data_IF_930971205469
#
_entry.id   IF_930971205469
#
_cell.length_a   1.000
_cell.length_b   1.000
_cell.length_c   1.000
_cell.angle_alpha   90.00
_cell.angle_beta   90.00
_cell.angle_gamma   90.00
#
_symmetry.space_group_name_H-M   'P 1'
#
loop_
_entity.id
_entity.type
_entity.pdbx_description
1 polymer ?
#
# COMPACT_ATOMS: atom_id res chain seq x y z
N UNK A 1 -40.03 -39.33 19.80
CA UNK A 1 -39.38 -38.87 18.49
C UNK A 1 -39.81 -37.69 18.13
N UNK A 2 -38.09 -37.02 17.79
CA UNK A 2 -38.07 -35.74 17.30
C UNK A 2 -38.34 -35.75 15.82
N UNK A 3 -39.82 -35.18 15.51
CA UNK A 3 -40.00 -35.08 13.75
C UNK A 3 -39.11 -34.78 13.26
N UNK A 4 -38.45 -35.36 11.85
CA UNK A 4 -37.43 -35.25 10.87
C UNK A 4 -37.35 -34.21 10.69
N UNK A 5 -38.44 -33.05 10.18
CA UNK A 5 -38.92 -31.89 9.98
C UNK A 5 -38.12 -30.59 10.76
N UNK A 6 -38.37 -31.38 12.29
CA UNK A 6 -37.41 -29.93 13.19
C UNK A 6 -36.46 -30.24 13.66
N UNK A 7 -35.91 -32.04 13.27
CA UNK A 7 -34.16 -31.69 12.88
C UNK A 7 -33.31 -30.89 12.00
N UNK A 8 -34.46 -31.12 10.71
CA UNK A 8 -33.85 -30.50 9.82
C UNK A 8 -34.07 -28.80 9.52
N UNK A 9 -34.61 -28.08 10.63
CA UNK A 9 -34.93 -27.05 10.69
C UNK A 9 -33.84 -26.25 12.19
N UNK A 10 -33.65 -27.45 13.18
CA UNK A 10 -32.27 -27.29 13.89
C UNK A 10 -30.78 -27.18 12.89
N UNK A 11 -30.75 -27.72 12.43
CA UNK A 11 -29.81 -27.82 11.35
C UNK A 11 -29.34 -26.82 10.85
N UNK A 12 -30.21 -26.20 10.37
CA UNK A 12 -30.53 -24.93 9.68
C UNK A 12 -30.18 -23.70 10.20
N UNK A 13 -31.20 -23.37 11.14
CA UNK A 13 -31.13 -22.43 12.20
C UNK A 13 -29.27 -22.78 12.64
N UNK A 14 -29.04 -23.66 13.47
CA UNK A 14 -27.26 -24.10 13.70
C UNK A 14 -26.27 -23.18 12.58
N UNK A 15 -26.44 -23.82 11.29
CA UNK A 15 -25.83 -23.55 10.15
C UNK A 15 -25.37 -22.11 9.65
N UNK A 16 -27.02 -21.05 10.06
CA UNK A 16 -27.05 -19.86 10.00
C UNK A 16 -25.88 -19.27 10.87
N UNK A 17 -26.17 -19.39 12.32
CA UNK A 17 -26.04 -19.26 13.66
C UNK A 17 -24.57 -19.09 13.31
N UNK A 18 -23.67 -19.98 12.67
CA UNK A 18 -22.74 -20.78 12.33
C UNK A 18 -22.18 -19.78 11.64
N UNK A 19 -22.48 -19.28 9.94
CA UNK A 19 -22.36 -18.76 8.80
C UNK A 19 -21.89 -17.06 9.78
N UNK A 20 -23.21 -16.70 10.21
CA UNK A 20 -22.74 -15.09 10.88
C UNK A 20 -21.98 -14.99 11.84
N UNK A 21 -21.61 -16.30 12.89
CA UNK A 21 -20.40 -15.95 13.88
C UNK A 21 -18.92 -15.77 12.95
N UNK A 22 -18.80 -16.18 11.67
CA UNK A 22 -17.50 -16.65 10.91
C UNK A 22 -17.73 -15.38 10.03
N UNK A 23 -18.47 -14.98 9.09
CA UNK A 23 -18.58 -13.86 8.81
C UNK A 23 -18.19 -12.51 9.59
N UNK A 24 -18.96 -12.36 11.26
CA UNK A 24 -18.56 -11.07 12.14
C UNK A 24 -17.00 -11.22 12.40
N UNK A 25 -16.16 -12.81 12.35
CA UNK A 25 -15.51 -12.71 12.90
C UNK A 25 -14.15 -12.15 11.74
N UNK A 26 -14.41 -12.89 10.55
CA UNK A 26 -13.69 -12.58 9.62
C UNK A 26 -14.17 -11.06 9.06
N UNK A 27 -15.28 -10.46 9.34
CA UNK A 27 -15.47 -8.65 9.01
C UNK A 27 -14.26 -8.20 10.28
N UNK A 28 -14.56 -8.68 11.62
CA UNK A 28 -13.42 -7.89 12.45
C UNK A 28 -12.10 -8.36 12.18
N UNK A 29 -11.90 -9.23 11.87
CA UNK A 29 -10.30 -9.63 11.03
C UNK A 29 -9.74 -8.71 9.53
N UNK A 30 -11.03 -8.31 9.46
CA UNK A 30 -9.95 -7.87 7.88
C UNK A 30 -9.11 -6.68 7.76
N UNK A 31 -9.04 -6.07 8.75
CA UNK A 31 -8.01 -4.33 9.05
C UNK A 31 -6.49 -5.22 9.40
N UNK A 32 -6.85 -6.40 10.32
CA UNK A 32 -5.24 -7.17 10.38
C UNK A 32 -4.96 -8.00 9.33
N UNK A 33 -5.69 -8.90 8.08
CA UNK A 33 -5.52 -9.29 7.34
C UNK A 33 -4.86 -8.26 6.30
N UNK A 34 -5.42 -7.28 6.25
CA UNK A 34 -4.83 -6.60 5.17
C UNK A 34 -3.59 -6.09 5.58
N UNK A 35 -3.54 -5.82 6.56
CA UNK A 35 -1.53 -5.43 7.04
C UNK A 35 -1.09 -6.76 7.04
N UNK A 36 0.31 -6.55 6.30
CA UNK A 36 1.32 -7.51 5.85
C UNK A 36 2.63 -6.76 6.42
N UNK A 37 3.48 -7.07 7.48
CA UNK A 37 4.76 -6.68 7.63
C UNK A 37 5.49 -7.39 8.34
N UNK A 38 6.34 -7.48 6.63
CA UNK A 38 7.45 -8.27 6.72
C UNK A 38 8.87 -7.94 7.66
N UNK A 39 9.35 -8.74 8.25
CA UNK A 39 10.83 -8.74 8.45
C UNK A 39 11.90 -8.37 7.61
N UNK A 40 12.42 -6.84 7.90
CA UNK A 40 13.42 -6.35 6.85
C UNK A 40 14.69 -7.22 6.82
N UNK A 41 15.64 -6.87 5.73
CA UNK A 41 16.63 -7.34 5.89
C UNK A 41 17.55 -6.20 4.85
N UNK A 42 18.94 -6.45 4.73
CA UNK A 42 19.75 -5.22 3.38
C UNK A 42 19.17 -5.35 2.58
N UNK A 43 18.83 -4.50 1.64
CA UNK A 43 18.20 -4.31 0.04
C UNK A 43 18.92 -3.21 -0.62
N UNK A 44 18.75 -2.85 -1.66
CA UNK A 44 19.45 -2.12 -2.84
C UNK A 44 18.76 -0.24 -2.79
N UNK A 45 17.52 -0.69 -2.26
CA UNK A 45 16.31 0.68 -1.86
C UNK A 45 15.66 0.59 -1.43
N UNK A 46 15.33 1.55 -0.82
CA UNK A 46 14.20 1.77 -0.11
C UNK A 46 13.14 2.45 -0.99
N UNK A 47 11.69 1.87 -1.13
CA UNK A 47 10.45 3.07 -1.79
C UNK A 47 9.78 3.41 -1.32
N UNK A 48 9.70 4.71 -0.92
CA UNK A 48 8.39 5.04 -0.84
C UNK A 48 6.73 5.62 -1.51
N UNK A 49 5.86 4.68 -1.36
CA UNK A 49 4.81 5.09 -2.08
C UNK A 49 3.90 6.44 -2.20
N UNK A 50 3.57 6.55 -2.66
CA UNK A 50 2.81 7.66 -2.56
C UNK A 50 1.32 7.82 -1.85
N UNK A 51 0.78 8.53 -1.37
CA UNK A 51 -0.54 8.92 -0.37
C UNK A 51 0.24 8.63 1.07
N UNK A 52 -0.73 9.11 1.72
CA UNK A 52 -0.25 9.07 3.36
C UNK A 52 1.02 9.79 3.90
N UNK A 53 0.99 11.23 3.86
CA UNK A 53 1.21 11.88 3.85
C UNK A 53 1.28 12.23 5.66
N UNK A 54 2.46 12.17 6.46
CA UNK A 54 3.70 12.46 6.25
C UNK A 54 3.67 10.87 6.76
N UNK A 55 3.64 9.84 7.14
CA UNK A 55 3.60 8.84 7.59
C UNK A 55 4.52 7.82 6.68
N UNK A 56 4.55 7.49 5.56
CA UNK A 56 5.01 7.03 4.93
C UNK A 56 7.15 7.17 4.25
N UNK A 57 6.99 8.48 4.49
CA UNK A 57 8.24 9.12 4.61
C UNK A 57 8.96 9.17 5.76
N UNK A 58 8.19 9.79 6.72
CA UNK A 58 8.98 8.97 7.82
C UNK A 58 9.52 7.81 8.44
N UNK A 59 8.48 6.89 7.93
CA UNK A 59 8.41 5.36 8.29
C UNK A 59 9.71 5.36 7.00
N UNK A 60 9.81 5.14 5.97
CA UNK A 60 10.95 5.48 4.89
C UNK A 60 12.26 6.24 5.43
N UNK A 61 12.43 7.28 6.17
CA UNK A 61 13.56 7.34 6.77
C UNK A 61 13.70 6.81 7.82
N UNK A 62 13.02 6.55 8.95
CA UNK A 62 13.46 5.67 9.95
C UNK A 62 14.22 4.69 9.57
N UNK A 63 13.87 3.49 8.38
CA UNK A 63 14.18 2.25 7.89
C UNK A 63 15.50 2.93 6.82
N UNK A 64 15.87 3.90 6.25
CA UNK A 64 17.09 4.02 5.82
C UNK A 64 18.17 4.46 6.84
N UNK A 65 17.50 5.59 7.78
CA UNK A 65 18.56 5.83 9.45
C UNK A 65 18.99 4.35 9.97
N UNK A 66 18.16 3.15 10.10
CA UNK A 66 18.76 1.98 10.89
C UNK A 66 19.55 0.88 9.15
N UNK A 67 19.43 1.88 8.11
CA UNK A 67 20.76 1.47 7.32
C UNK A 67 20.30 0.31 6.19
N UNK A 68 19.36 0.22 6.33
CA UNK A 68 18.52 -1.27 5.24
C UNK A 68 18.75 -0.98 4.07
N UNK A 69 19.00 0.07 3.67
CA UNK A 69 19.43 0.17 1.61
C UNK A 69 20.48 1.77 1.76
N UNK A 70 20.95 2.14 1.00
CA UNK A 70 22.00 3.20 0.51
C UNK A 70 20.90 4.54 0.10
N UNK A 71 20.06 4.27 -0.61
CA UNK A 71 19.23 4.97 -1.28
C UNK A 71 17.32 4.50 -1.29
N UNK A 72 17.36 5.58 -1.53
CA UNK A 72 15.64 5.97 -1.24
C UNK A 72 15.15 6.89 -2.38
N UNK A 73 13.91 5.93 -3.03
CA UNK A 73 12.97 6.33 -4.04
C UNK A 73 11.79 6.64 -3.98
N UNK A 74 11.43 8.10 -4.22
CA UNK A 74 10.14 8.32 -4.36
C UNK A 74 9.65 8.73 -5.23
N UNK A 75 7.99 7.75 -5.45
CA UNK A 75 7.18 8.01 -6.57
C UNK A 75 6.07 9.35 -6.77
N UNK A 76 6.56 9.84 -7.87
CA UNK A 76 5.81 10.62 -8.57
C UNK A 76 3.88 10.83 -8.68
N UNK A 77 3.38 11.14 -7.85
CA UNK A 77 1.92 11.11 -8.53
C UNK A 77 1.46 12.21 -9.42
N UNK A 78 -0.01 11.29 -10.38
CA UNK A 78 -0.54 12.58 -10.83
C UNK A 78 -0.60 13.92 -9.82
N UNK A 79 -0.26 15.04 -10.47
CA UNK A 79 -0.92 16.08 -9.58
C UNK A 79 -1.33 17.61 -10.42
N UNK A 80 -2.30 17.94 -10.12
CA UNK A 80 -2.38 19.41 -11.39
C UNK A 80 -1.73 20.52 -11.90
N UNK A 81 -0.42 20.59 -11.06
CA UNK A 81 1.14 21.24 -10.60
C UNK A 81 1.37 22.07 -12.07
N UNK A 82 1.07 21.56 -13.49
CA UNK A 82 1.12 22.61 -14.51
C UNK A 82 -0.59 23.41 -14.38
N UNK A 83 -1.25 22.77 -14.18
CA UNK A 83 -2.61 23.73 -14.52
C UNK A 83 -2.93 24.60 -13.70
N UNK A 84 -2.02 24.61 -12.40
CA UNK A 84 -2.35 24.84 -10.82
C UNK A 84 -0.93 26.69 -11.58
N UNK A 85 -0.09 26.19 -11.93
CA UNK A 85 0.89 27.17 -12.61
C UNK A 85 0.33 28.28 -13.77
N UNK A 86 -0.55 27.89 -14.66
CA UNK A 86 -1.30 28.30 -15.42
C UNK A 86 -1.97 29.43 -14.97
N UNK A 87 -2.83 29.31 -13.91
CA UNK A 87 -3.57 30.14 -13.36
C UNK A 87 -2.84 31.11 -12.32
N UNK A 88 -1.55 30.65 -11.99
CA UNK A 88 -0.55 31.82 -11.47
C UNK A 88 -0.72 31.32 -9.81
N UNK A 89 -0.95 30.07 -9.93
CA UNK A 89 -1.41 29.50 -8.13
C UNK A 89 0.05 28.44 -8.25
N UNK A 90 1.00 28.71 -7.08
CA UNK A 90 2.05 27.86 -7.04
C UNK A 90 1.60 26.58 -6.28
N UNK A 91 1.68 25.54 -6.43
CA UNK A 91 1.64 24.39 -6.27
C UNK A 91 2.12 23.07 -6.20
N UNK A 92 3.00 22.62 -5.40
CA UNK A 92 4.13 21.76 -5.61
C UNK A 92 3.39 20.24 -5.32
N UNK A 93 3.82 19.20 -6.04
CA UNK A 93 3.42 17.54 -6.17
C UNK A 93 3.82 16.96 -4.88
N UNK A 94 3.16 15.80 -4.49
CA UNK A 94 3.13 15.15 -3.10
C UNK A 94 4.61 14.50 -3.18
N UNK A 95 5.31 14.42 -3.96
CA UNK A 95 6.79 13.64 -4.43
C UNK A 95 7.83 15.21 -3.60
N UNK A 96 7.40 15.87 -3.70
CA UNK A 96 8.28 17.08 -3.58
C UNK A 96 8.40 17.23 -1.64
N UNK A 97 6.86 16.85 -1.32
CA UNK A 97 6.56 16.71 0.37
C UNK A 97 7.41 15.73 1.03
N UNK A 98 7.28 14.62 -0.16
CA UNK A 98 8.01 13.38 0.82
C UNK A 98 9.48 13.61 0.65
N UNK A 99 9.92 13.97 -0.11
CA UNK A 99 11.78 14.49 -0.08
C UNK A 99 11.99 15.39 0.86
N UNK A 100 11.00 16.73 0.91
CA UNK A 100 11.23 17.53 2.59
C UNK A 100 10.85 16.47 3.42
N UNK A 101 10.46 16.06 3.55
CA UNK A 101 9.98 15.19 5.33
C UNK A 101 11.46 14.42 5.06
N UNK A 102 11.49 13.41 4.15
CA UNK A 102 12.54 12.53 4.11
C UNK A 102 13.96 13.53 4.39
N UNK A 103 14.28 13.85 3.91
CA UNK A 103 14.94 15.50 4.23
C UNK A 103 15.42 16.15 5.99
N UNK A 104 14.02 16.15 5.88
CA UNK A 104 13.89 16.55 7.54
C UNK A 104 14.24 15.65 8.76
N UNK A 105 13.88 14.37 8.64
CA UNK A 105 14.39 13.26 8.83
C UNK A 105 15.64 12.94 8.99
N UNK A 106 16.38 13.78 8.46
CA UNK A 106 17.91 13.29 8.32
C UNK A 106 18.40 12.78 7.12
N UNK A 107 17.51 12.01 6.08
CA UNK A 107 17.81 11.34 5.08
C UNK A 107 18.73 12.42 3.96
N UNK A 108 20.44 11.87 3.70
CA UNK A 108 20.92 12.51 2.58
C UNK A 108 20.02 13.30 1.51
N UNK A 109 20.12 14.77 0.71
CA UNK A 109 19.31 14.88 0.05
C UNK A 109 19.61 13.80 -1.15
N UNK A 110 21.18 13.70 -1.51
CA UNK A 110 21.94 12.61 -2.51
C UNK A 110 21.33 11.40 -2.58
N UNK A 111 21.05 10.98 -1.30
CA UNK A 111 20.69 9.38 -1.32
C UNK A 111 18.97 9.58 -1.68
N UNK A 112 18.19 10.65 -1.80
CA UNK A 112 16.57 10.47 -2.21
C UNK A 112 16.82 10.79 -3.74
N UNK A 113 15.67 10.32 -4.63
CA UNK A 113 15.56 10.12 -6.14
C UNK A 113 14.01 9.88 -6.20
N UNK A 114 13.50 11.37 -7.05
CA UNK A 114 12.29 11.17 -7.23
C UNK A 114 12.72 10.30 -8.69
N UNK A 115 11.54 9.43 -8.63
CA UNK A 115 10.78 8.41 -9.96
C UNK A 115 10.51 9.27 -10.98
N UNK A 116 10.76 9.20 -12.38
CA UNK A 116 10.92 9.86 -13.66
C UNK A 116 9.48 10.25 -14.29
N UNK A 117 8.95 9.11 -13.91
CA UNK A 117 7.26 8.59 -14.44
C UNK A 117 6.69 9.24 -13.48
N UNK A 118 5.44 9.96 -14.53
CA UNK A 118 3.76 10.34 -13.31
C UNK A 118 3.13 8.97 -13.80
N UNK A 119 2.78 9.01 -12.22
CA UNK A 119 1.34 7.17 -11.82
C UNK A 119 0.32 7.83 -11.44
N UNK A 120 -0.12 6.99 -11.53
CA UNK A 120 -1.94 7.63 -11.36
C UNK A 120 -2.96 6.62 -10.13
N UNK A 121 -1.62 5.51 -10.02
CA UNK A 121 -2.26 4.33 -9.18
C UNK A 121 -0.91 3.54 -9.08
N UNK A 122 -1.55 2.20 -7.60
CA UNK A 122 -0.56 1.73 -7.49
C UNK A 122 0.28 0.64 -8.40
N UNK A 123 -0.59 0.22 -9.26
CA UNK A 123 0.07 -0.64 -10.52
C UNK A 123 1.03 -0.03 -10.87
N UNK A 124 0.76 1.18 -11.67
CA UNK A 124 1.99 2.56 -12.05
C UNK A 124 2.81 2.35 -11.18
N UNK A 125 3.07 2.94 -9.40
CA UNK A 125 4.21 2.46 -9.10
C UNK A 125 5.07 1.41 -9.15
N UNK A 126 4.25 0.52 -8.79
CA UNK A 126 5.22 -0.86 -8.90
C UNK A 126 5.69 -1.49 -10.34
N UNK A 127 4.93 -1.04 -11.43
CA UNK A 127 5.47 -1.00 -12.75
C UNK A 127 6.96 0.19 -12.91
N UNK A 128 6.86 1.38 -12.71
CA UNK A 128 7.88 1.80 -12.58
C UNK A 128 9.29 1.31 -11.85
N UNK A 129 8.82 1.17 -10.43
CA UNK A 129 9.84 0.68 -9.28
C UNK A 129 10.38 -0.57 -10.18
N UNK A 130 9.95 -1.72 -11.06
CA UNK A 130 10.46 -2.55 -11.19
C UNK A 130 11.60 -2.35 -12.50
N UNK A 131 11.24 -1.19 -13.23
CA UNK A 131 11.49 -0.86 -14.62
C UNK A 131 12.83 -0.04 -14.01
N UNK A 132 12.60 1.02 -13.13
CA UNK A 132 13.99 1.49 -12.22
C UNK A 132 15.48 0.72 -11.45
N UNK A 133 14.48 -0.18 -11.21
CA UNK A 133 15.35 -1.20 -10.72
C UNK A 133 16.28 -2.44 -11.69
N UNK A 134 15.19 -2.26 -13.01
CA UNK A 134 16.39 -3.16 -13.94
C UNK A 134 17.34 -2.60 -14.82
N UNK A 135 17.35 -1.07 -14.71
CA UNK A 135 18.01 0.37 -15.43
C UNK A 135 18.93 0.40 -14.88
N UNK A 136 18.90 0.17 -13.08
CA UNK A 136 20.24 0.63 -12.04
C UNK A 136 20.73 -0.73 -11.81
N UNK A 137 20.35 -2.09 -12.54
CA UNK A 137 20.63 -3.49 -12.11
C UNK A 137 20.48 -3.82 -10.22
N UNK A 138 19.39 -3.06 -9.89
CA UNK A 138 19.48 -3.36 -8.34
C UNK A 138 17.98 -4.78 -8.54
N UNK A 139 18.68 -5.40 -7.04
CA UNK A 139 17.67 -6.74 -6.98
C UNK A 139 17.14 -6.80 -5.70
N UNK A 140 16.74 -5.93 -5.32
CA UNK A 140 16.31 -5.82 -3.93
C UNK A 140 15.69 -4.50 -2.95
N UNK A 141 14.18 -4.74 -3.25
CA UNK A 141 13.60 -3.49 -2.65
C UNK A 141 12.91 -3.75 -1.42
N UNK A 142 13.17 -2.49 -0.12
CA UNK A 142 12.05 -2.44 0.45
C UNK A 142 11.04 -1.49 0.06
N UNK A 143 9.84 -1.69 0.19
CA UNK A 143 8.52 -0.77 -0.29
C UNK A 143 7.55 -0.63 1.30
N UNK A 144 8.01 1.08 1.14
CA UNK A 144 7.23 1.47 2.67
C UNK A 144 5.95 2.05 1.77
N UNK A 145 4.40 1.69 2.84
CA UNK A 145 3.45 1.31 2.88
C UNK A 145 2.41 1.99 4.26
N UNK A 146 1.36 2.58 3.79
CA UNK A 146 0.06 2.44 4.64
C UNK A 146 -0.28 0.77 5.34
N UNK A 147 -0.41 0.75 6.71
CA UNK A 147 -0.94 -0.56 6.89
C UNK A 147 -1.54 -1.28 6.00
N UNK A 148 -2.92 -0.70 5.61
CA UNK A 148 -3.97 -1.48 5.15
C UNK A 148 -3.51 -1.59 3.30
N UNK A 149 -2.31 -0.99 2.74
CA UNK A 149 -2.28 -1.22 1.40
C UNK A 149 -1.36 -2.08 0.99
N UNK A 150 -0.50 -3.15 2.40
CA UNK A 150 0.73 -3.50 2.00
C UNK A 150 0.38 -4.83 1.64
N UNK A 151 -0.79 -5.93 1.50
CA UNK A 151 -0.77 -6.78 0.87
C UNK A 151 -1.30 -6.30 -0.12
N UNK A 152 -2.13 -5.39 -0.84
CA UNK A 152 -3.01 -5.33 -2.01
C UNK A 152 -1.30 -4.86 -2.89
N UNK A 153 0.03 -4.04 -2.33
CA UNK A 153 1.67 -3.79 -2.50
C UNK A 153 1.97 -5.18 -3.27
N UNK A 154 1.66 -6.38 -1.67
CA UNK A 154 2.80 -7.58 -2.40
C UNK A 154 1.76 -8.10 -3.34
N UNK A 155 0.64 -8.11 -3.64
CA UNK A 155 0.05 -9.09 -4.66
C UNK A 155 0.29 -7.98 -6.02
N UNK A 156 0.32 -6.94 -6.19
CA UNK A 156 0.77 -6.49 -7.49
C UNK A 156 2.39 -6.65 -7.35
N UNK A 157 3.06 -6.60 -6.42
CA UNK A 157 4.37 -7.17 -6.95
C UNK A 157 4.78 -8.53 -7.37
N UNK A 158 4.04 -9.34 -7.05
CA UNK A 158 3.69 -10.92 -7.33
C UNK A 158 3.55 -10.99 -8.94
N UNK A 159 3.11 -10.22 -9.40
CA UNK A 159 2.07 -10.06 -10.75
C UNK A 159 2.99 -9.59 -11.56
N UNK A 160 3.69 -8.02 -11.35
CA UNK A 160 4.32 -7.41 -12.03
C UNK A 160 5.73 -7.79 -11.87
N UNK A 161 6.48 -7.98 -10.84
CA UNK A 161 7.85 -8.38 -10.77
C UNK A 161 8.39 -9.22 -11.40
N UNK A 162 9.65 -9.30 -11.66
CA UNK A 162 10.42 -10.79 -12.45
C UNK A 162 11.07 -11.33 -11.40
N UNK A 163 11.20 -12.59 -11.39
CA UNK A 163 11.27 -13.97 -10.99
C UNK A 163 12.51 -13.53 -9.84
N UNK A 164 13.57 -13.19 -10.42
CA UNK A 164 14.99 -12.22 -9.58
C UNK A 164 14.98 -11.03 -8.95
N UNK A 165 13.60 -10.07 -9.06
CA UNK A 165 13.55 -9.50 -8.10
C UNK A 165 12.68 -9.59 -6.86
N UNK A 166 13.37 -9.14 -5.85
CA UNK A 166 12.90 -9.42 -3.93
C UNK A 166 12.24 -8.09 -3.77
N UNK A 167 11.30 -8.03 -3.35
CA UNK A 167 10.53 -7.17 -2.45
C UNK A 167 9.95 -7.64 -0.95
N UNK A 168 10.46 -6.78 -0.42
CA UNK A 168 9.63 -6.85 1.22
C UNK A 168 8.79 -5.54 1.18
N UNK A 169 7.56 -5.74 1.50
CA UNK A 169 6.53 -4.67 2.45
C UNK A 169 6.90 -4.19 3.68
N UNK A 170 6.80 -3.04 4.00
CA UNK A 170 6.98 -2.49 5.04
C UNK A 170 5.80 -1.15 5.79
N UNK A 171 5.07 -1.47 6.30
CA UNK A 171 4.15 -0.89 6.90
C UNK A 171 4.65 0.28 7.70
N UNK A 172 4.03 1.81 7.29
CA UNK A 172 4.25 2.70 8.56
C UNK A 172 3.73 2.84 9.44
N UNK A 173 4.52 2.22 10.61
CA UNK A 173 4.10 2.27 12.00
C UNK A 173 2.96 3.26 12.77
N UNK A 174 3.73 4.44 12.64
CA UNK A 174 2.81 5.79 13.02
C UNK A 174 1.54 5.88 11.67
N UNK A 175 1.30 5.12 11.22
CA UNK A 175 -0.32 5.93 10.51
C UNK A 175 -1.09 5.23 11.04
N UNK A 176 -2.19 6.02 11.26
CA UNK A 176 -3.24 6.10 12.16
C UNK A 176 -4.30 5.00 12.18
N UNK A 177 -4.29 4.25 11.41
CA UNK A 177 -5.20 3.36 10.79
C UNK A 177 -5.03 2.32 11.83
N UNK A 178 -6.22 1.87 12.09
CA UNK A 178 -6.60 1.30 13.89
C UNK A 178 -6.82 -0.15 12.36
N UNK A 179 -6.43 -1.31 12.72
CA UNK A 179 -6.44 -2.50 12.00
C UNK A 179 -7.53 -3.26 12.80
N UNK A 180 -7.83 -3.01 14.37
CA UNK A 180 -8.59 -3.62 15.17
C UNK A 180 -9.74 -3.87 15.48
N UNK A 181 -9.77 -2.04 15.23
CA UNK A 181 -11.66 -1.57 14.91
C UNK A 181 -11.83 -0.67 13.88
N UNK A 182 -11.34 -0.63 12.79
CA UNK A 182 -11.56 0.09 11.14
C UNK A 182 -12.73 0.21 11.24
N UNK A 183 -13.53 -0.37 11.65
CA UNK A 183 -15.52 -0.18 11.74
C UNK A 183 -15.67 0.99 12.11
N UNK A 184 -14.89 1.63 13.25
CA UNK A 184 -14.97 2.79 14.19
C UNK A 184 -14.79 3.92 13.37
N UNK A 185 -14.34 4.26 12.77
CA UNK A 185 -14.44 5.55 11.97
C UNK A 185 -14.58 5.89 9.99
N UNK A 186 -14.92 6.73 9.19
CA UNK A 186 -15.44 6.59 7.98
C UNK A 186 -13.98 6.57 7.15
N UNK A 187 -12.79 7.09 7.55
CA UNK A 187 -11.69 6.77 7.15
C UNK A 187 -11.05 5.49 6.90
N UNK A 188 -10.97 4.68 8.14
CA UNK A 188 -10.50 3.17 8.31
C UNK A 188 -11.88 2.94 6.99
N UNK A 189 -13.01 2.61 7.69
CA UNK A 189 -14.07 2.11 6.53
C UNK A 189 -13.79 2.11 5.10
N UNK A 190 -13.48 3.90 4.47
CA UNK A 190 -13.41 3.65 3.14
C UNK A 190 -12.01 2.95 2.75
N UNK A 191 -10.86 3.01 3.28
CA UNK A 191 -9.79 2.69 2.85
C UNK A 191 -9.60 1.16 2.82
N UNK A 192 -10.79 0.84 4.12
CA UNK A 192 -10.39 -1.12 4.41
C UNK A 192 -11.47 -1.31 2.61
N UNK A 193 -12.44 -1.19 2.66
CA UNK A 193 -12.85 -1.13 1.17
C UNK A 193 -12.23 -1.17 -0.05
N UNK A 194 -11.68 0.40 -0.03
CA UNK A 194 -11.14 0.71 -1.49
C UNK A 194 -9.70 -0.23 -1.38
N UNK A 195 -8.87 -0.71 -0.52
CA UNK A 195 -7.49 -1.95 -0.55
C UNK A 195 -8.66 -2.96 -0.82
N UNK A 196 -9.68 -3.83 -0.48
CA UNK A 196 -10.74 -4.81 -0.35
C UNK A 196 -10.62 -5.09 -1.82
N UNK A 197 -11.60 -4.05 -2.75
CA UNK A 197 -11.52 -3.87 -4.10
C UNK A 197 -10.18 -3.99 -5.21
N UNK A 198 -9.51 -3.40 -4.25
CA UNK A 198 -8.30 -3.25 -4.89
C UNK A 198 -7.09 -4.30 -5.07
N UNK A 199 -7.61 -5.49 -4.26
CA UNK A 199 -7.01 -6.61 -3.66
C UNK A 199 -7.94 -7.39 -4.99
N UNK A 200 -9.39 -7.52 -4.68
CA UNK A 200 -9.57 -8.21 -5.83
C UNK A 200 -9.39 -8.13 -7.41
N UNK A 201 -9.40 -6.67 -7.68
CA UNK A 201 -8.74 -6.50 -9.21
C UNK A 201 -7.49 -7.31 -9.62
N UNK A 202 -6.68 -6.65 -8.46
CA UNK A 202 -5.38 -7.32 -8.53
C UNK A 202 -4.93 -8.58 -9.18
N UNK A 203 -6.05 -9.69 -8.09
CA UNK A 203 -5.82 -11.10 -8.21
C UNK A 203 -6.88 -11.25 -9.50
N UNK A 204 -7.66 -10.43 -9.60
CA UNK A 204 -9.10 -10.83 -11.22
C UNK A 204 -7.93 -10.06 -12.23
N UNK A 205 -6.88 -10.00 -12.37
CA UNK A 205 -5.89 -9.05 -13.33
C UNK A 205 -6.40 -8.12 -14.18
N UNK A 206 -7.56 -7.51 -13.93
CA UNK A 206 -8.19 -6.58 -14.59
C UNK A 206 -7.95 -5.39 -14.57
N UNK A 207 -7.64 -4.89 -15.79
CA UNK A 207 -7.05 -3.70 -16.27
C UNK A 207 -7.43 -2.56 -15.43
N UNK A 208 -6.58 -1.19 -14.56
CA UNK A 208 -7.34 0.01 -14.03
C UNK A 208 -7.64 0.91 -15.55
N UNK A 209 -8.42 0.93 -15.88
CA UNK A 209 -7.93 2.36 -17.09
C UNK A 209 -6.90 3.66 -16.42
N UNK A 210 -6.97 4.64 -17.37
CA UNK A 210 -6.30 5.72 -17.07
C UNK A 210 -7.75 6.39 -16.94
N UNK A 211 -7.78 7.20 -16.42
CA UNK A 211 -8.95 8.77 -16.00
C UNK A 211 -8.82 8.75 -17.14
N UNK A 212 -10.10 9.01 -17.73
CA UNK A 212 -10.20 10.04 -19.01
C UNK A 212 -10.48 11.37 -18.22
N UNK A 213 -9.56 12.31 -18.82
CA UNK A 213 -9.47 13.48 -18.76
C UNK A 213 -10.76 14.31 -19.58
#
# INVERSE_FOLDING_TARGET
MINAKTAKLRRIGISIVLILIVGLAAFRHLGRWLTLDQPLSKADVIFVLSGGLPYRAEEGAKVFASGYAPELWVSRPESPVSKMESLGVRFVGEEEYNREILIHEGVPETAIHILPDTVINTEQEIEEAVREMRHAGKTRIIIVTSPQHTRRVKALWRTLADANLTMMVHAAHDDPFDADHWWRNTRDILSVVRETLGLVNAWAGLPVPPHAH
#
